data_IF_959653124216
#
_entry.id   IF_959653124216
#
_cell.length_a   1.000
_cell.length_b   1.000
_cell.length_c   1.000
_cell.angle_alpha   90.00
_cell.angle_beta   90.00
_cell.angle_gamma   90.00
#
_symmetry.space_group_name_H-M   'P 1'
#
loop_
_entity.id
_entity.type
_entity.pdbx_description
1 polymer ?
#
# COMPACT_ATOMS: atom_id res chain seq x y z
N UNK A 1 36.94 -16.25 -13.98
CA UNK A 1 36.75 -15.54 -15.45
C UNK A 1 36.48 -13.92 -15.32
N UNK A 2 37.28 -13.02 -15.70
CA UNK A 2 37.37 -11.70 -16.44
C UNK A 2 36.51 -11.54 -17.49
N UNK A 3 35.10 -11.18 -17.07
CA UNK A 3 34.19 -10.96 -18.21
C UNK A 3 34.12 -9.54 -18.27
N UNK A 4 34.39 -9.31 -19.69
CA UNK A 4 34.92 -7.87 -20.61
C UNK A 4 33.61 -6.94 -21.26
N UNK A 5 32.94 -6.58 -20.30
CA UNK A 5 31.98 -5.53 -20.48
C UNK A 5 32.16 -4.64 -21.82
N UNK A 6 32.03 -4.74 -23.18
CA UNK A 6 32.60 -3.99 -24.39
C UNK A 6 30.79 -3.10 -24.50
N UNK A 7 30.74 -1.61 -23.83
CA UNK A 7 29.67 -0.67 -23.89
C UNK A 7 29.65 -0.26 -25.22
N UNK A 8 28.33 -0.15 -25.55
CA UNK A 8 28.48 0.18 -27.08
C UNK A 8 28.33 1.61 -27.04
N UNK A 9 29.24 2.19 -28.34
CA UNK A 9 30.10 3.41 -29.07
C UNK A 9 28.47 4.84 -28.73
N UNK A 10 27.18 3.95 -28.96
CA UNK A 10 26.12 5.08 -29.09
C UNK A 10 25.38 4.93 -28.08
N UNK A 11 26.23 4.17 -26.81
CA UNK A 11 25.04 4.00 -25.11
C UNK A 11 24.86 5.38 -24.69
N UNK A 12 23.89 5.91 -24.40
CA UNK A 12 23.64 7.59 -23.91
C UNK A 12 22.85 6.82 -22.53
N UNK A 13 24.20 7.04 -21.54
CA UNK A 13 23.33 6.05 -20.26
C UNK A 13 22.12 7.41 -19.78
N UNK A 14 21.65 8.34 -20.15
CA UNK A 14 20.96 8.95 -19.50
C UNK A 14 19.73 8.63 -20.50
N UNK A 15 19.69 8.63 -21.18
CA UNK A 15 18.59 8.16 -22.35
C UNK A 15 17.58 6.61 -21.53
N UNK A 16 18.72 5.65 -21.87
CA UNK A 16 18.00 4.90 -21.08
C UNK A 16 17.28 4.86 -19.86
N UNK A 17 18.16 5.69 -19.22
CA UNK A 17 18.14 5.56 -17.42
C UNK A 17 16.22 6.19 -17.46
N UNK A 18 16.27 7.42 -18.53
CA UNK A 18 15.18 7.71 -18.34
C UNK A 18 13.78 7.06 -18.93
N UNK A 19 13.77 6.02 -20.10
CA UNK A 19 13.14 5.04 -20.53
C UNK A 19 12.89 4.14 -19.60
N UNK A 20 14.12 3.64 -18.88
CA UNK A 20 13.65 2.18 -18.19
C UNK A 20 12.99 2.57 -16.83
N UNK A 21 13.51 3.76 -15.90
CA UNK A 21 12.45 4.91 -15.06
C UNK A 21 11.04 4.89 -15.52
N UNK A 22 10.59 5.52 -16.72
CA UNK A 22 9.10 5.16 -17.28
C UNK A 22 8.50 3.95 -17.23
N UNK A 23 9.05 3.29 -17.67
CA UNK A 23 8.97 1.74 -17.67
C UNK A 23 8.54 1.19 -16.17
N UNK A 24 9.23 1.85 -15.83
CA UNK A 24 9.53 0.74 -14.39
C UNK A 24 8.26 1.67 -13.19
N UNK A 25 8.20 2.96 -13.55
CA UNK A 25 7.23 3.85 -12.79
C UNK A 25 5.51 3.56 -13.58
N UNK A 26 5.48 3.01 -14.76
CA UNK A 26 4.24 2.38 -15.03
C UNK A 26 3.93 0.76 -14.67
N UNK A 27 4.95 -0.23 -14.48
CA UNK A 27 4.99 -1.37 -13.47
C UNK A 27 5.65 -1.59 -12.54
N UNK A 28 5.33 -0.47 -11.12
CA UNK A 28 4.76 -0.10 -9.66
C UNK A 28 3.71 -1.18 -9.47
N UNK A 29 3.74 -2.30 -9.02
CA UNK A 29 2.48 -3.21 -8.14
C UNK A 29 1.70 -2.22 -7.32
N UNK A 30 0.26 -2.10 -7.98
CA UNK A 30 -0.44 -1.80 -7.23
C UNK A 30 -1.09 -2.77 -6.55
N UNK A 31 -0.87 -2.60 -5.07
CA UNK A 31 -1.77 -3.77 -4.16
C UNK A 31 -3.09 -2.88 -3.48
N UNK A 32 -4.13 -3.74 -4.39
CA UNK A 32 -5.32 -2.57 -3.72
C UNK A 32 -5.91 -3.16 -2.43
N UNK A 33 -6.64 -2.29 -1.38
CA UNK A 33 -7.44 -3.15 -0.01
C UNK A 33 -8.68 -1.69 0.38
N UNK A 34 -9.97 -2.60 -0.02
CA UNK A 34 -10.83 -1.82 0.13
C UNK A 34 -11.04 -2.06 1.73
N UNK A 35 -11.22 -0.98 2.17
CA UNK A 35 -11.62 -1.12 3.76
C UNK A 35 -13.13 -0.48 4.45
N UNK A 36 -13.19 -0.44 5.44
CA UNK A 36 -14.13 0.84 6.57
C UNK A 36 -13.02 1.08 7.18
N UNK A 37 -13.09 2.70 7.31
CA UNK A 37 -12.17 3.31 8.65
C UNK A 37 -13.22 4.18 9.80
N UNK A 38 -12.91 4.16 10.82
CA UNK A 38 -13.63 5.07 11.70
C UNK A 38 -13.08 6.54 11.06
N UNK A 39 -13.80 8.01 11.93
CA UNK A 39 -13.64 9.16 11.28
C UNK A 39 -12.51 9.64 11.53
N UNK A 40 -11.54 8.88 12.60
CA UNK A 40 -10.03 9.09 13.31
C UNK A 40 -9.14 8.71 12.51
N UNK A 41 -9.10 7.48 11.73
CA UNK A 41 -8.55 7.26 10.54
C UNK A 41 -8.97 7.68 9.78
N UNK A 42 -9.98 7.99 9.19
CA UNK A 42 -10.44 8.68 7.80
C UNK A 42 -9.51 10.13 7.76
N UNK A 43 -9.49 11.08 8.87
CA UNK A 43 -9.18 11.74 8.77
C UNK A 43 -7.20 11.81 8.83
N UNK A 44 -7.02 11.07 9.57
CA UNK A 44 -5.28 10.49 9.69
C UNK A 44 -4.73 10.26 8.36
N UNK A 45 -5.66 9.69 7.28
CA UNK A 45 -4.96 8.82 6.63
C UNK A 45 -5.08 9.38 4.98
N UNK A 46 -6.30 10.61 5.30
CA UNK A 46 -6.18 11.60 4.42
C UNK A 46 -4.74 12.78 4.62
N UNK A 47 -4.25 12.67 5.78
CA UNK A 47 -3.22 13.69 5.97
C UNK A 47 -1.92 13.24 4.99
N UNK A 48 -1.84 12.02 4.88
CA UNK A 48 -0.84 11.10 4.50
C UNK A 48 -0.06 10.93 2.91
N UNK A 49 -1.40 11.72 1.96
CA UNK A 49 -1.49 11.92 0.65
C UNK A 49 -0.97 10.94 -0.30
N UNK A 50 -0.43 9.48 0.35
CA UNK A 50 0.14 8.37 -0.46
C UNK A 50 -1.07 7.59 -0.94
N UNK A 51 -2.10 7.35 -0.33
CA UNK A 51 -3.11 6.26 -0.67
C UNK A 51 -4.36 6.27 -1.22
N UNK A 52 -5.11 6.94 -1.49
CA UNK A 52 -6.24 7.50 -1.56
C UNK A 52 -6.79 7.53 -2.53
N UNK A 53 -7.18 6.96 -3.74
CA UNK A 53 -8.18 6.91 -4.86
C UNK A 53 -9.32 6.78 -4.09
N UNK A 54 -10.57 7.69 -3.98
CA UNK A 54 -11.84 7.78 -3.59
C UNK A 54 -12.84 7.77 -4.59
N UNK A 55 -12.75 6.38 -4.85
CA UNK A 55 -13.55 5.90 -6.23
C UNK A 55 -14.91 6.30 -6.49
N UNK A 56 -15.32 5.94 -5.18
CA UNK A 56 -16.87 6.83 -4.62
C UNK A 56 -16.93 6.80 -3.17
N UNK A 57 -17.72 8.26 -2.77
CA UNK A 57 -17.47 8.65 -1.24
C UNK A 57 -18.55 7.51 -0.74
N UNK A 58 -18.23 6.54 -0.30
CA UNK A 58 -18.88 5.28 -0.48
C UNK A 58 -19.73 5.80 1.23
N UNK A 59 -20.99 5.79 1.43
CA UNK A 59 -21.97 5.69 2.30
C UNK A 59 -21.30 5.96 3.76
N UNK A 60 -21.40 7.33 3.91
CA UNK A 60 -20.66 7.32 5.22
C UNK A 60 -21.85 6.39 6.14
N UNK A 61 -21.33 5.68 7.02
CA UNK A 61 -21.96 4.46 7.46
C UNK A 61 -22.51 5.10 8.80
N UNK A 62 -23.97 4.69 9.60
CA UNK A 62 -24.69 5.33 10.49
C UNK A 62 -23.54 5.80 11.85
N UNK A 63 -22.85 5.26 11.74
CA UNK A 63 -21.62 5.04 13.17
C UNK A 63 -20.42 5.79 12.35
N UNK A 64 -20.82 6.96 11.29
CA UNK A 64 -19.52 7.87 10.47
C UNK A 64 -18.17 7.11 10.25
N UNK A 65 -18.73 6.03 10.47
CA UNK A 65 -17.39 4.95 9.21
C UNK A 65 -17.69 5.43 8.05
N UNK A 66 -16.23 5.48 7.23
CA UNK A 66 -16.35 5.61 5.33
C UNK A 66 -15.76 4.74 4.83
N UNK A 67 -16.03 4.07 3.49
CA UNK A 67 -15.80 3.35 3.32
C UNK A 67 -14.81 3.59 1.89
N UNK A 68 -13.44 2.87 1.78
CA UNK A 68 -12.18 3.70 1.34
C UNK A 68 -11.40 2.43 0.40
N UNK A 69 -10.94 2.56 -0.74
CA UNK A 69 -10.08 1.90 -1.23
C UNK A 69 -8.91 2.55 -1.08
N UNK A 70 -7.87 1.74 -0.93
CA UNK A 70 -6.32 1.66 -0.33
C UNK A 70 -5.26 1.08 -1.42
N UNK A 71 -4.75 2.00 -1.90
CA UNK A 71 -3.37 1.29 -2.94
C UNK A 71 -2.13 1.06 -2.03
N UNK A 72 -1.20 0.60 -2.15
CA UNK A 72 0.03 0.05 -1.49
C UNK A 72 1.18 -0.44 -2.70
N UNK A 73 2.44 -0.21 -2.07
CA UNK A 73 3.04 -1.09 -3.08
C UNK A 73 3.39 -2.45 -3.26
N UNK A 74 2.89 -2.87 -2.23
CA UNK A 74 3.34 -4.21 -1.71
C UNK A 74 2.28 -5.21 -0.20
N UNK A 75 1.53 -5.82 -0.35
CA UNK A 75 0.63 -6.60 0.76
C UNK A 75 1.49 -5.98 2.06
N UNK A 76 2.78 -6.66 2.00
CA UNK A 76 3.24 -6.16 3.86
C UNK A 76 3.02 -4.84 4.18
N UNK A 77 2.94 -3.79 3.81
CA UNK A 77 2.99 -2.36 3.39
C UNK A 77 1.95 -2.00 3.68
N UNK A 78 0.32 -2.52 3.14
CA UNK A 78 -1.12 -2.90 3.62
C UNK A 78 -1.28 -3.46 5.09
N UNK A 79 -0.31 -4.53 5.25
CA UNK A 79 -0.66 -5.45 6.79
C UNK A 79 -0.14 -4.06 7.44
N UNK A 80 0.94 -3.90 7.54
CA UNK A 80 1.49 -3.10 8.37
C UNK A 80 0.72 -1.98 9.08
N UNK A 81 0.35 -0.67 7.64
CA UNK A 81 0.02 0.03 7.27
C UNK A 81 -1.75 -0.45 8.36
N UNK A 82 -2.03 -1.17 7.91
CA UNK A 82 -3.69 -1.68 8.73
C UNK A 82 -3.36 -2.07 10.17
N UNK A 83 -2.51 -2.46 10.62
CA UNK A 83 -2.35 -3.19 12.17
C UNK A 83 -2.32 -1.90 12.98
N UNK A 84 -1.42 -0.95 11.93
CA UNK A 84 -0.76 0.51 12.72
C UNK A 84 -2.01 1.50 13.14
N UNK A 85 -3.09 1.13 12.52
CA UNK A 85 -4.33 1.96 12.82
C UNK A 85 -5.23 0.91 14.03
N UNK A 86 -4.50 -0.15 14.68
CA UNK A 86 -5.19 -1.15 15.27
C UNK A 86 -6.84 -1.36 15.26
N UNK A 87 -7.77 -0.48 15.98
CA UNK A 87 -9.41 -1.28 15.95
C UNK A 87 -10.11 0.24 14.96
N UNK A 88 -9.47 1.13 14.60
CA UNK A 88 -9.68 2.38 13.71
C UNK A 88 -9.95 1.68 12.13
N UNK A 89 -9.66 0.34 11.74
CA UNK A 89 -9.93 0.34 10.40
C UNK A 89 -9.73 -1.42 10.21
N UNK A 90 -10.99 -1.47 9.37
CA UNK A 90 -11.51 -2.93 9.06
C UNK A 90 -11.14 -3.49 7.68
N UNK A 91 -10.86 -4.55 7.39
CA UNK A 91 -10.38 -5.13 5.81
C UNK A 91 -12.28 -5.11 5.38
N UNK A 92 -12.68 -5.22 4.33
CA UNK A 92 -13.86 -5.34 3.12
C UNK A 92 -13.13 -6.03 2.27
N UNK A 93 -12.01 -6.07 1.64
CA UNK A 93 -11.10 -6.70 0.66
C UNK A 93 -9.90 -6.03 0.20
N UNK A 94 -8.64 -7.71 0.23
CA UNK A 94 -9.32 -8.59 0.09
C UNK A 94 -9.01 -9.77 1.05
N UNK A 95 -9.97 -10.45 1.23
CA UNK A 95 -10.31 -11.43 2.96
C UNK A 95 -9.58 -12.00 3.03
N UNK A 96 -8.30 -12.44 2.00
CA UNK A 96 -7.00 -13.69 2.76
C UNK A 96 -6.34 -12.44 3.85
N UNK A 97 -6.67 -11.12 3.36
CA UNK A 97 -5.29 -10.41 4.05
C UNK A 97 -5.93 -10.50 5.17
N UNK A 98 -7.20 -10.26 6.24
CA UNK A 98 -7.36 -10.76 7.45
C UNK A 98 -6.45 -11.78 8.11
N UNK A 99 -6.23 -12.86 8.05
CA UNK A 99 -5.49 -13.68 8.66
C UNK A 99 -4.31 -13.16 8.64
N UNK A 100 -3.61 -11.97 7.71
CA UNK A 100 -2.10 -11.72 7.87
C UNK A 100 -2.42 -10.85 9.12
N UNK A 101 -2.97 -9.95 8.82
CA UNK A 101 -3.48 -8.86 9.88
C UNK A 101 -3.82 -9.19 11.24
N UNK A 102 -4.34 -10.66 11.49
CA UNK A 102 -4.48 -11.10 12.19
C UNK A 102 -3.52 -11.46 13.51
N UNK A 103 -2.48 -12.78 12.26
CA UNK A 103 -0.90 -13.29 12.76
C UNK A 103 -0.17 -11.92 13.38
N UNK A 104 -0.08 -10.47 12.45
CA UNK A 104 0.97 -9.79 12.64
C UNK A 104 0.36 -9.11 14.50
N UNK A 105 -0.63 -8.84 14.25
CA UNK A 105 -1.47 -8.22 15.58
C UNK A 105 -1.02 -9.31 16.96
N UNK A 106 -1.14 -10.92 16.30
CA UNK A 106 -0.90 -11.63 17.42
C UNK A 106 0.56 -11.20 18.40
N UNK A 107 1.52 -11.31 16.88
CA UNK A 107 2.77 -11.10 17.60
C UNK A 107 3.33 -10.11 17.93
N UNK A 108 2.83 -8.57 17.43
CA UNK A 108 2.31 -7.26 18.63
C UNK A 108 1.64 -7.50 20.24
N UNK A 109 0.97 -8.08 19.98
CA UNK A 109 0.48 -8.67 21.58
C UNK A 109 1.89 -9.43 22.13
N UNK A 110 2.07 -10.74 21.43
CA UNK A 110 3.32 -11.77 21.84
C UNK A 110 4.43 -10.99 22.44
N UNK A 111 4.91 -9.65 21.58
CA UNK A 111 6.07 -9.15 22.09
C UNK A 111 6.15 -8.23 23.40
N UNK A 112 4.27 -8.05 24.26
CA UNK A 112 4.08 -7.09 25.32
C UNK A 112 3.88 -7.94 26.46
N UNK A 113 3.58 -9.06 26.15
CA UNK A 113 3.40 -10.18 27.19
C UNK A 113 4.26 -10.60 28.03
#
# INVERSE_FOLDING_TARGET
MDEQFNRPRDFKLSDHWEESKKQFMQSLPEFRVNVKVSPFAHERIRFTGRFVQAVNDGKVTENGWTELELTFNTEDEAVNFIVGFGNQVKILSPLNLIDKVTGRARETIDLYR
#
